data_IF_301986225261
#
_entry.id   IF_301986225261
#
_cell.length_a   1.000
_cell.length_b   1.000
_cell.length_c   1.000
_cell.angle_alpha   90.00
_cell.angle_beta   90.00
_cell.angle_gamma   90.00
#
_symmetry.space_group_name_H-M   'P 1'
#
loop_
_entity.id
_entity.type
_entity.pdbx_description
1 polymer ?
#
# COMPACT_ATOMS: atom_id res chain seq x y z
N UNK A 1 13.04 0.05 -9.79
CA UNK A 1 14.18 1.16 -8.15
C UNK A 1 13.09 0.42 -6.96
N UNK A 2 13.87 0.49 -6.27
CA UNK A 2 13.74 -0.02 -4.92
C UNK A 2 12.94 1.12 -3.86
N UNK A 3 11.75 1.35 -3.63
CA UNK A 3 11.08 1.83 -3.14
C UNK A 3 9.71 1.87 -2.46
N UNK A 4 8.92 2.42 -1.90
CA UNK A 4 7.75 2.66 -0.99
C UNK A 4 6.63 3.63 -1.96
N UNK A 5 5.48 3.09 -1.87
CA UNK A 5 4.50 4.36 -2.38
C UNK A 5 4.16 4.93 -1.31
N UNK A 6 5.40 6.13 -1.02
CA UNK A 6 4.63 7.27 0.28
C UNK A 6 3.71 8.00 0.31
N UNK A 7 2.74 7.84 -1.13
CA UNK A 7 1.33 8.74 -1.08
C UNK A 7 0.55 8.18 -1.33
N UNK A 8 0.40 6.71 -1.06
CA UNK A 8 -0.53 5.74 -0.77
C UNK A 8 -1.01 5.80 1.00
N UNK A 9 -2.25 5.55 0.99
CA UNK A 9 -3.39 5.37 2.48
C UNK A 9 -2.12 4.44 3.43
N UNK A 10 -1.53 4.72 4.36
CA UNK A 10 -0.12 3.98 5.01
C UNK A 10 -0.55 2.16 5.60
N UNK A 11 -2.13 2.41 5.95
CA UNK A 11 -2.81 1.05 6.18
C UNK A 11 -3.64 0.44 5.28
N UNK A 12 -3.74 0.98 4.07
CA UNK A 12 -4.34 0.31 3.33
C UNK A 12 -4.13 -0.76 2.15
N UNK A 13 -4.33 -1.55 1.95
CA UNK A 13 -3.94 -2.63 0.83
C UNK A 13 -3.41 -1.80 -0.18
N UNK A 14 -2.32 -2.09 -1.49
CA UNK A 14 -2.70 -1.81 -2.97
C UNK A 14 -2.53 -3.27 -3.41
N UNK A 15 -3.27 -3.12 -4.42
CA UNK A 15 -3.18 -4.85 -4.92
C UNK A 15 -2.63 -4.51 -6.63
N UNK A 16 -1.46 -5.26 -6.86
CA UNK A 16 -0.89 -5.37 -8.00
C UNK A 16 -0.97 -6.53 -8.24
N UNK A 17 -1.66 -6.96 -9.70
CA UNK A 17 -1.47 -7.61 -10.66
C UNK A 17 -0.24 -7.84 -11.44
N UNK A 18 0.13 -8.90 -12.00
CA UNK A 18 1.31 -8.85 -12.96
C UNK A 18 0.76 -9.60 -14.04
N UNK A 19 1.00 -9.15 -15.13
CA UNK A 19 0.49 -9.30 -16.46
C UNK A 19 1.77 -9.75 -17.55
N UNK A 20 1.12 -10.13 -18.43
CA UNK A 20 2.10 -10.06 -19.82
C UNK A 20 2.92 -12.12 -20.12
N UNK A 21 3.55 -12.11 -20.81
CA UNK A 21 4.58 -13.26 -21.04
C UNK A 21 5.85 -13.41 -20.76
N UNK A 22 6.18 -14.16 -19.28
CA UNK A 22 7.51 -14.14 -19.35
C UNK A 22 7.90 -15.04 -18.01
N UNK A 23 8.61 -15.92 -17.85
CA UNK A 23 8.95 -17.34 -16.66
C UNK A 23 9.56 -16.30 -15.62
N UNK A 24 8.11 -16.79 -14.91
CA UNK A 24 8.16 -16.39 -13.63
C UNK A 24 9.02 -16.67 -12.30
N UNK A 25 9.37 -18.13 -12.91
CA UNK A 25 10.90 -18.57 -12.15
C UNK A 25 12.09 -18.05 -12.46
N UNK A 26 12.17 -17.77 -13.65
CA UNK A 26 13.36 -17.18 -13.94
C UNK A 26 13.75 -15.50 -13.78
N UNK A 27 12.46 -14.57 -13.45
CA UNK A 27 12.38 -13.20 -13.38
C UNK A 27 11.13 -12.52 -12.98
N UNK A 28 11.11 -11.44 -13.17
CA UNK A 28 10.21 -10.81 -12.87
C UNK A 28 9.43 -10.82 -11.27
N UNK A 29 10.08 -11.31 -10.54
CA UNK A 29 9.65 -11.53 -9.06
C UNK A 29 9.43 -10.25 -8.07
N UNK A 30 8.63 -10.41 -6.70
CA UNK A 30 8.40 -9.30 -6.42
C UNK A 30 9.34 -9.52 -4.98
N UNK A 31 10.43 -8.12 -4.82
CA UNK A 31 11.15 -8.54 -3.75
C UNK A 31 10.58 -7.35 -2.80
N UNK A 32 10.47 -8.20 -1.08
CA UNK A 32 9.73 -7.20 -0.24
C UNK A 32 11.16 -7.21 0.81
N UNK A 33 11.59 -6.00 1.04
CA UNK A 33 12.90 -5.76 1.51
C UNK A 33 12.91 -6.05 3.17
N UNK A 34 11.88 -5.58 3.57
CA UNK A 34 12.06 -5.75 5.51
C UNK A 34 11.80 -7.06 6.02
N UNK A 35 10.80 -7.77 4.93
CA UNK A 35 10.54 -9.35 5.40
C UNK A 35 11.95 -10.23 4.78
N UNK A 36 12.41 -9.65 4.03
CA UNK A 36 13.32 -10.38 3.30
C UNK A 36 12.80 -11.27 2.52
N UNK A 37 11.83 -11.37 1.76
CA UNK A 37 11.19 -12.30 0.72
C UNK A 37 11.65 -12.16 -0.82
N UNK A 38 11.71 -12.84 -1.34
CA UNK A 38 11.69 -12.94 -2.74
C UNK A 38 10.96 -14.05 -3.01
N UNK A 39 9.56 -13.52 -3.69
CA UNK A 39 8.55 -14.16 -4.45
C UNK A 39 8.21 -14.28 -6.00
N UNK A 40 8.11 -15.46 -6.18
CA UNK A 40 7.39 -15.61 -7.81
C UNK A 40 6.38 -15.09 -7.86
N UNK A 41 6.35 -13.97 -9.04
CA UNK A 41 4.74 -13.36 -8.97
C UNK A 41 4.47 -13.68 -10.47
N UNK A 42 3.29 -14.70 -10.87
CA UNK A 42 3.31 -15.51 -11.96
C UNK A 42 2.28 -14.14 -12.78
N UNK A 43 2.28 -14.41 -13.92
CA UNK A 43 1.38 -13.64 -15.28
C UNK A 43 0.11 -14.61 -14.22
N UNK A 44 -1.29 -13.47 -14.89
CA UNK A 44 -2.53 -13.56 -13.88
C UNK A 44 -2.70 -13.72 -12.31
N UNK A 45 -1.64 -13.36 -11.71
CA UNK A 45 -1.59 -13.19 -10.64
C UNK A 45 -1.41 -11.18 -9.89
N UNK A 46 -2.55 -12.16 -8.24
CA UNK A 46 -2.26 -10.70 -7.71
C UNK A 46 -1.65 -11.01 -5.91
N UNK A 47 -1.14 -9.51 -6.01
CA UNK A 47 -0.75 -9.72 -4.13
C UNK A 47 -1.00 -8.83 -4.08
N UNK A 48 -1.59 -8.61 -2.75
CA UNK A 48 -2.05 -7.29 -1.68
C UNK A 48 -0.67 -6.98 -0.90
N UNK A 49 -0.22 -5.99 -0.97
CA UNK A 49 0.42 -5.38 -0.12
C UNK A 49 0.72 -3.93 0.66
N UNK A 50 0.89 -3.66 1.79
CA UNK A 50 0.72 -2.28 2.65
C UNK A 50 2.22 -1.21 1.59
N UNK A 51 1.72 -0.81 0.33
CA UNK A 51 2.69 -0.63 -0.23
C UNK A 51 3.61 0.53 -0.09
N UNK A 52 2.82 1.60 1.03
CA UNK A 52 3.34 2.59 1.32
C UNK A 52 4.38 2.72 2.84
N UNK A 53 4.15 1.47 3.27
CA UNK A 53 4.82 1.26 4.54
C UNK A 53 6.17 -0.08 4.20
N UNK A 54 5.81 -0.85 3.40
CA UNK A 54 6.70 -2.04 3.04
C UNK A 54 7.36 -1.54 1.60
N UNK A 55 8.96 -1.67 1.85
CA UNK A 55 10.20 -1.47 0.13
C UNK A 55 9.98 -2.72 -0.11
N UNK A 56 9.32 -2.42 -1.64
CA UNK A 56 9.60 -2.98 -2.67
C UNK A 56 9.95 -3.19 -4.12
N UNK A 57 10.32 -3.98 -5.00
CA UNK A 57 10.89 -3.82 -5.93
C UNK A 57 10.47 -4.82 -7.07
N UNK A 58 10.43 -5.02 -8.29
CA UNK A 58 10.80 -5.99 -9.23
C UNK A 58 11.79 -6.44 -9.64
N UNK A 59 12.16 -7.43 -9.82
CA UNK A 59 13.39 -8.00 -10.61
C UNK A 59 13.40 -8.03 -11.99
N UNK A 60 14.20 -7.76 -12.95
CA UNK A 60 14.04 -8.34 -14.48
C UNK A 60 13.83 -9.02 -14.79
N UNK A 61 12.83 -9.34 -15.93
CA UNK A 61 12.48 -10.61 -16.52
C UNK A 61 13.53 -11.13 -17.35
N UNK A 62 13.38 -12.29 -18.26
CA UNK A 62 14.39 -12.70 -18.97
C UNK A 62 14.70 -11.75 -20.34
N UNK A 63 15.85 -12.03 -21.12
CA UNK A 63 16.05 -11.04 -22.43
C UNK A 63 14.60 -11.68 -23.13
N UNK A 64 13.90 -10.76 -24.10
CA UNK A 64 12.35 -11.59 -25.06
C UNK A 64 11.38 -11.68 -24.45
N UNK A 65 11.33 -12.03 -22.62
CA UNK A 65 9.86 -11.18 -22.14
C UNK A 65 9.83 -10.16 -21.98
N UNK A 66 8.13 -10.21 -21.82
CA UNK A 66 7.24 -8.74 -21.33
C UNK A 66 6.72 -9.06 -20.21
N UNK A 67 6.89 -8.45 -19.19
CA UNK A 67 5.69 -7.93 -17.98
C UNK A 67 5.42 -6.70 -17.93
N UNK A 68 4.02 -6.73 -17.81
CA UNK A 68 2.95 -5.31 -17.35
C UNK A 68 2.35 -5.55 -15.91
N UNK A 69 2.56 -4.53 -15.66
CA UNK A 69 1.29 -4.92 -14.08
C UNK A 69 -0.10 -4.07 -13.81
N UNK A 70 -0.70 -4.00 -13.30
CA UNK A 70 -2.09 -3.43 -13.02
C UNK A 70 -1.68 -3.15 -11.23
N UNK A 71 -2.02 -2.08 -11.10
CA UNK A 71 -2.28 -1.31 -9.36
C UNK A 71 -3.22 -0.49 -9.58
N UNK A 72 -4.18 -1.60 -7.90
CA UNK A 72 -5.29 -0.52 -7.46
C UNK A 72 -4.37 0.00 -6.40
N UNK A 73 -4.75 1.40 -5.73
CA UNK A 73 -4.35 1.86 -4.39
C UNK A 73 -5.17 2.76 -4.15
N UNK A 74 -5.22 3.74 -3.13
CA UNK A 74 -6.09 4.97 -2.55
C UNK A 74 -4.69 5.85 -2.33
N UNK A 75 -4.74 6.68 -2.40
CA UNK A 75 -3.77 7.79 -2.40
C UNK A 75 -4.34 8.72 -1.19
N UNK A 76 -3.30 8.37 -0.22
CA UNK A 76 -3.17 8.82 1.14
C UNK A 76 -4.03 10.81 1.08
N UNK A 77 -3.63 11.22 0.34
CA UNK A 77 -4.15 12.44 -0.14
C UNK A 77 -5.39 12.60 -0.04
N UNK A 78 -6.22 11.71 -0.35
CA UNK A 78 -7.99 11.48 -0.54
C UNK A 78 -8.40 11.35 1.24
N UNK A 79 -7.82 10.41 1.96
CA UNK A 79 -8.00 9.83 3.10
C UNK A 79 -8.00 11.26 4.06
N UNK A 80 -7.05 12.49 3.66
CA UNK A 80 -6.82 13.27 4.44
C UNK A 80 -7.47 14.62 3.96
N UNK A 81 -8.02 14.45 2.86
CA UNK A 81 -9.20 15.89 2.52
C UNK A 81 -10.59 15.31 2.86
N UNK A 82 -11.28 13.91 3.22
CA UNK A 82 -11.93 13.43 3.62
C UNK A 82 -12.04 13.81 5.08
N UNK A 83 -11.01 13.85 5.82
CA UNK A 83 -11.16 13.76 7.57
C UNK A 83 -10.81 15.47 7.58
N UNK A 84 -10.52 16.00 6.34
CA UNK A 84 -10.59 17.62 6.66
C UNK A 84 -12.11 18.31 6.14
N UNK A 85 -12.89 17.42 6.18
CA UNK A 85 -14.56 18.05 5.49
C UNK A 85 -14.33 18.22 4.41
N UNK A 86 -13.61 17.31 3.24
CA UNK A 86 -13.83 17.87 1.78
C UNK A 86 -12.89 19.17 1.65
N UNK A 87 -11.64 19.31 2.13
CA UNK A 87 -11.21 20.70 1.80
C UNK A 87 -9.48 20.39 2.10
N UNK A 88 -8.95 21.05 1.20
CA UNK A 88 -7.33 20.88 1.40
C UNK A 88 -6.99 21.18 2.45
N UNK A 89 -5.52 21.25 2.87
CA UNK A 89 -4.99 21.64 3.98
C UNK A 89 -4.75 23.15 3.92
N UNK A 90 -4.65 23.80 3.13
CA UNK A 90 -4.48 25.19 2.74
C UNK A 90 -5.96 26.01 3.43
N UNK A 91 -6.96 25.20 3.17
CA UNK A 91 -8.70 25.58 3.06
C UNK A 91 -8.86 25.66 4.36
N UNK A 92 -8.58 24.26 5.20
CA UNK A 92 -9.06 24.00 6.29
C UNK A 92 -7.98 24.77 7.26
N UNK A 93 -6.90 25.39 7.25
CA UNK A 93 -5.80 26.49 8.15
C UNK A 93 -6.54 27.81 7.88
N UNK A 94 -6.93 27.76 6.81
CA UNK A 94 -7.39 29.53 6.59
C UNK A 94 -9.10 29.61 7.40
N UNK A 95 -9.80 28.54 7.15
CA UNK A 95 -11.20 28.99 7.33
C UNK A 95 -11.16 28.06 8.96
N UNK A 96 -10.30 27.08 9.14
CA UNK A 96 -10.40 27.02 10.73
C UNK A 96 -8.95 26.12 11.09
N UNK A 97 -8.31 27.13 11.74
CA UNK A 97 -7.26 26.58 12.33
C UNK A 97 -6.87 25.90 13.32
N UNK A 98 -8.27 25.76 14.12
CA UNK A 98 -8.68 25.46 15.40
C UNK A 98 -8.54 23.93 14.92
N UNK A 99 -9.17 23.73 14.09
CA UNK A 99 -9.89 22.35 13.61
C UNK A 99 -7.98 21.72 12.87
N UNK A 100 -7.72 22.93 12.00
CA UNK A 100 -6.31 21.76 11.14
C UNK A 100 -5.14 21.41 12.50
N UNK A 101 -5.22 22.00 13.58
CA UNK A 101 -3.91 21.99 14.90
C UNK A 101 -4.85 21.16 15.51
N UNK A 102 -6.34 20.66 15.93
CA UNK A 102 -6.16 19.14 16.07
C UNK A 102 -6.16 18.48 15.46
N UNK A 103 -6.19 18.17 13.88
CA UNK A 103 -5.86 17.31 12.97
C UNK A 103 -4.18 16.88 12.58
N UNK A 104 -3.71 18.08 12.55
CA UNK A 104 -2.14 18.52 12.54
C UNK A 104 -1.72 17.10 14.25
N UNK A 105 -2.43 17.57 15.04
CA UNK A 105 -1.19 16.85 16.62
C UNK A 105 -2.06 14.83 16.58
N UNK A 106 -2.73 14.78 15.71
CA UNK A 106 -3.80 13.16 15.54
C UNK A 106 -2.36 12.68 14.28
N UNK A 107 -1.68 13.43 13.59
CA UNK A 107 -0.69 12.73 12.93
C UNK A 107 0.30 11.96 13.28
N UNK A 108 0.61 11.95 14.44
CA UNK A 108 1.86 11.72 15.80
C UNK A 108 1.08 10.21 15.55
N UNK A 109 -0.16 9.87 16.48
CA UNK A 109 -0.55 8.78 16.62
C UNK A 109 -1.74 7.64 15.28
N UNK A 110 -2.07 8.31 14.52
CA UNK A 110 -2.75 7.79 12.98
C UNK A 110 -2.44 6.45 12.94
N UNK A 111 -0.88 6.01 13.20
CA UNK A 111 -0.49 4.92 13.11
C UNK A 111 -1.33 3.94 13.73
N UNK A 112 -1.33 4.19 15.17
CA UNK A 112 -1.90 3.51 16.10
C UNK A 112 -3.46 2.85 15.61
N UNK A 113 -4.43 3.78 14.87
CA UNK A 113 -5.57 3.58 13.92
C UNK A 113 -5.41 2.76 12.89
N UNK A 114 -4.39 3.30 12.24
CA UNK A 114 -4.02 2.28 11.52
C UNK A 114 -3.57 0.98 11.19
N UNK A 115 -3.08 0.57 12.58
CA UNK A 115 -2.54 -1.05 12.84
C UNK A 115 -3.54 -1.42 13.71
N UNK A 116 -4.42 -1.14 13.96
CA UNK A 116 -5.54 -1.05 14.34
C UNK A 116 -6.88 -1.99 13.65
N UNK A 117 -6.63 -1.54 12.65
CA UNK A 117 -7.60 -2.40 11.76
C UNK A 117 -6.92 -3.26 10.22
N UNK A 118 -5.59 -3.46 10.73
CA UNK A 118 -5.15 -4.78 10.34
C UNK A 118 -5.74 -6.50 11.52
N UNK A 119 -5.89 -7.29 10.88
CA UNK A 119 -6.29 -8.52 11.47
C UNK A 119 -4.99 -9.00 11.85
N UNK A 120 -4.90 -9.30 13.71
CA UNK A 120 -4.11 -10.26 14.24
C UNK A 120 -4.23 -11.52 13.85
N UNK A 121 -2.89 -12.15 14.15
CA UNK A 121 -2.46 -13.46 13.97
C UNK A 121 -3.86 -14.48 14.50
N UNK A 122 -4.16 -14.40 15.97
CA UNK A 122 -5.64 -15.08 16.21
C UNK A 122 -7.23 -14.60 15.40
N UNK A 123 -7.11 -13.66 15.16
CA UNK A 123 -8.45 -13.55 14.38
C UNK A 123 -8.11 -14.18 12.86
N UNK A 124 -7.05 -13.97 12.19
CA UNK A 124 -6.99 -14.84 11.13
C UNK A 124 -7.19 -16.56 11.27
N UNK A 125 -6.57 -16.86 12.47
CA UNK A 125 -6.41 -18.65 12.68
C UNK A 125 -8.10 -19.12 13.35
N UNK A 126 -9.05 -17.86 13.58
CA UNK A 126 -10.35 -18.14 14.33
C UNK A 126 -10.98 -18.22 12.89
N UNK A 127 -11.94 -19.96 12.84
CA UNK A 127 -12.89 -20.59 11.71
C UNK A 127 -14.17 -19.33 11.69
N UNK A 128 -13.52 -18.92 10.09
CA UNK A 128 -14.71 -17.70 9.78
C UNK A 128 -16.27 -18.93 10.17
N UNK A 129 -17.60 -18.75 11.27
CA UNK A 129 -18.46 -19.61 11.56
C UNK A 129 -19.31 -19.02 10.63
N UNK A 130 -19.68 -19.56 9.37
CA UNK A 130 -21.02 -19.21 8.02
C UNK A 130 -22.27 -19.34 9.34
#
# INVERSE_FOLDING_TARGET
YKHRDILNTPFGMCVVTSMGPFDAVKGGHMVLWELKLVIEFPSASSILLPSATITHSNLPVQPGDARASFTQYTGGGLMRFVDNGFRTEAELLAEDPAEYERLAALKDTRWEMGLALLSTVDELLEPVVE
#
